data_IF_841395756768
#
_entry.id   IF_841395756768
#
_cell.length_a   1.000
_cell.length_b   1.000
_cell.length_c   1.000
_cell.angle_alpha   90.00
_cell.angle_beta   90.00
_cell.angle_gamma   90.00
#
_symmetry.space_group_name_H-M   'P 1'
#
loop_
_entity.id
_entity.type
_entity.pdbx_description
1 polymer ?
#
# COMPACT_ATOMS: atom_id res chain seq x y z
N UNK A 1 -18.85 17.28 -1.65
CA UNK A 1 -19.22 15.92 -2.44
C UNK A 1 -19.58 15.07 -1.33
N UNK A 2 -20.73 14.10 -1.74
CA UNK A 2 -21.38 13.07 -0.18
C UNK A 2 -21.25 11.74 -0.99
N UNK A 3 -20.29 11.06 -0.22
CA UNK A 3 -19.85 9.56 -0.24
C UNK A 3 -20.16 8.41 0.46
N UNK A 4 -20.48 7.08 -0.68
CA UNK A 4 -20.60 6.30 0.78
C UNK A 4 -19.70 4.98 0.74
N UNK A 5 -19.01 4.58 1.44
CA UNK A 5 -17.77 4.04 1.56
C UNK A 5 -17.99 2.81 1.78
N UNK A 6 -18.13 1.76 1.20
CA UNK A 6 -18.58 0.24 1.22
C UNK A 6 -17.38 -0.67 1.57
N UNK A 7 -16.64 -1.44 2.87
CA UNK A 7 -15.44 -1.56 3.01
C UNK A 7 -15.40 -1.92 4.51
N UNK A 8 -14.62 -3.06 4.70
CA UNK A 8 -14.73 -3.89 5.53
C UNK A 8 -13.56 -2.93 6.63
N UNK A 9 -14.04 -2.95 8.33
CA UNK A 9 -13.35 -2.29 9.03
C UNK A 9 -11.93 -2.83 9.60
N UNK A 10 -11.01 -1.81 8.65
CA UNK A 10 -9.42 -2.47 9.11
C UNK A 10 -8.97 -1.75 9.85
N UNK A 11 -8.95 -0.81 11.01
CA UNK A 11 -8.84 -0.23 12.20
C UNK A 11 -7.86 -1.16 13.11
N UNK A 12 -8.05 -2.77 13.42
CA UNK A 12 -7.26 -3.21 14.13
C UNK A 12 -6.27 -4.33 13.02
N UNK A 13 -6.83 -3.94 11.85
CA UNK A 13 -6.15 -5.15 10.59
C UNK A 13 -4.26 -4.91 10.48
N UNK A 14 -3.47 -5.83 10.17
CA UNK A 14 -1.89 -5.45 10.19
C UNK A 14 -1.98 -4.36 8.72
N UNK A 15 -2.87 -4.41 7.94
CA UNK A 15 -2.57 -3.12 7.51
C UNK A 15 -4.06 -2.21 7.23
N UNK A 16 -3.88 -1.32 7.73
CA UNK A 16 -4.84 -0.45 8.05
C UNK A 16 -5.06 0.86 7.15
N UNK A 17 -4.62 0.71 6.20
CA UNK A 17 -4.43 1.77 4.33
C UNK A 17 -5.80 2.12 4.83
N UNK A 18 -6.82 1.51 4.31
CA UNK A 18 -8.50 1.71 4.25
C UNK A 18 -8.64 2.41 5.50
N UNK A 19 -8.39 1.75 6.69
CA UNK A 19 -9.29 2.96 7.70
C UNK A 19 -8.50 4.31 7.96
N UNK A 20 -6.79 4.31 7.40
CA UNK A 20 -6.90 5.65 7.35
C UNK A 20 -7.33 6.44 5.97
N UNK A 21 -7.19 5.44 4.84
CA UNK A 21 -8.04 6.44 3.85
C UNK A 21 -9.64 6.83 3.94
N UNK A 22 -10.40 5.89 4.72
CA UNK A 22 -11.90 6.59 5.43
C UNK A 22 -11.72 7.55 6.74
N UNK A 23 -10.77 7.60 6.90
CA UNK A 23 -10.17 8.82 7.99
C UNK A 23 -10.10 9.95 7.24
N UNK A 24 -9.42 9.90 5.86
CA UNK A 24 -9.00 10.75 5.23
C UNK A 24 -10.41 11.47 3.96
N UNK A 25 -11.24 10.48 4.06
CA UNK A 25 -12.44 10.87 2.81
C UNK A 25 -13.38 11.57 3.93
N UNK A 26 -13.22 11.23 5.08
CA UNK A 26 -14.25 11.50 6.18
C UNK A 26 -14.39 13.22 6.00
N UNK A 27 -12.77 13.94 6.09
CA UNK A 27 -12.54 14.86 6.49
C UNK A 27 -12.44 15.62 5.04
N UNK A 28 -12.60 15.37 3.89
CA UNK A 28 -12.54 15.69 2.56
C UNK A 28 -14.69 15.81 1.93
N UNK A 29 -14.87 15.08 2.33
CA UNK A 29 -16.18 14.90 2.21
C UNK A 29 -17.57 15.86 2.65
N UNK A 30 -18.32 16.67 2.52
CA UNK A 30 -19.52 17.14 2.80
C UNK A 30 -19.95 16.51 3.69
N UNK A 31 -20.36 14.82 3.26
CA UNK A 31 -21.20 13.63 3.70
C UNK A 31 -20.68 12.82 3.67
N UNK A 32 -20.44 11.68 4.59
CA UNK A 32 -19.68 10.50 4.65
C UNK A 32 -20.44 9.20 5.42
N UNK A 33 -20.45 8.17 4.28
CA UNK A 33 -21.44 6.83 5.48
C UNK A 33 -20.20 5.45 5.06
N UNK A 34 -20.41 5.06 5.79
CA UNK A 34 -19.77 3.59 5.94
C UNK A 34 -20.35 2.51 5.57
N UNK A 35 -20.17 1.55 4.95
CA UNK A 35 -21.03 0.63 4.72
C UNK A 35 -19.87 -0.94 4.74
N UNK A 36 -20.63 -1.94 5.90
CA UNK A 36 -19.68 -2.98 6.26
C UNK A 36 -19.90 -4.39 5.86
N UNK A 37 -21.18 -4.61 5.57
CA UNK A 37 -21.74 -5.98 5.32
C UNK A 37 -22.11 -6.03 3.84
N UNK A 38 -22.02 -7.39 2.96
CA UNK A 38 -22.56 -7.83 1.61
C UNK A 38 -23.99 -7.37 1.69
N UNK A 39 -24.84 -6.96 0.66
CA UNK A 39 -26.20 -6.54 0.56
C UNK A 39 -26.14 -6.22 -0.64
N UNK A 40 -27.96 -6.18 -1.51
CA UNK A 40 -28.18 -5.43 -2.27
C UNK A 40 -28.30 -3.92 -2.43
N UNK A 41 -27.59 -3.15 -3.27
CA UNK A 41 -27.41 -1.78 -3.25
C UNK A 41 -28.84 -1.17 -2.98
N UNK A 42 -30.04 -0.74 -3.09
CA UNK A 42 -31.36 -0.83 -2.46
C UNK A 42 -31.36 -0.92 -1.05
N UNK A 43 -30.98 -1.69 -0.82
CA UNK A 43 -31.15 -2.01 0.82
C UNK A 43 -30.25 -0.96 1.47
N UNK A 44 -28.74 -1.19 0.92
CA UNK A 44 -27.74 -0.12 1.35
C UNK A 44 -28.19 1.04 1.20
N UNK A 45 -28.43 1.44 0.32
CA UNK A 45 -28.95 3.18 -0.15
C UNK A 45 -30.32 3.69 1.05
N UNK A 46 -31.93 2.72 1.05
CA UNK A 46 -32.57 2.74 1.84
C UNK A 46 -32.21 3.10 3.33
N UNK A 47 -30.63 2.76 3.89
CA UNK A 47 -30.48 2.55 5.00
C UNK A 47 -29.56 4.26 5.40
N UNK A 48 -29.96 5.11 4.59
CA UNK A 48 -28.49 6.51 4.25
C UNK A 48 -29.35 7.30 4.98
N UNK A 49 -28.73 8.36 5.44
CA UNK A 49 -29.72 9.59 5.81
C UNK A 49 -29.75 10.39 4.79
N UNK A 50 -28.68 10.57 3.46
CA UNK A 50 -28.93 11.27 2.08
C UNK A 50 -28.33 10.03 0.65
N UNK A 51 -28.60 10.73 0.41
CA UNK A 51 -28.26 10.01 -1.26
C UNK A 51 -26.70 10.25 -1.82
N UNK A 52 -26.14 9.19 -1.89
CA UNK A 52 -24.49 9.35 -1.96
C UNK A 52 -24.08 10.21 -3.55
N UNK A 53 -23.50 11.28 -3.67
CA UNK A 53 -22.75 11.70 -5.39
C UNK A 53 -22.05 10.12 -5.83
N UNK A 54 -21.45 9.77 -4.83
CA UNK A 54 -20.31 8.57 -5.68
C UNK A 54 -20.56 7.40 -4.43
N UNK A 55 -20.16 6.22 -4.89
CA UNK A 55 -20.06 4.92 -4.39
C UNK A 55 -18.74 4.34 -4.33
N UNK A 56 -17.79 4.10 -3.49
CA UNK A 56 -16.81 3.81 -3.42
C UNK A 56 -16.92 2.42 -2.65
N UNK A 57 -15.83 1.19 -3.37
CA UNK A 57 -16.34 -0.17 -2.56
C UNK A 57 -14.70 -0.64 -2.64
N UNK A 58 -13.92 -1.38 -1.68
CA UNK A 58 -13.00 -2.06 -1.83
C UNK A 58 -13.30 -3.39 -1.21
N UNK A 59 -13.25 -4.23 -1.99
CA UNK A 59 -13.70 -5.90 -1.23
C UNK A 59 -13.13 -6.96 -1.53
N UNK A 60 -11.36 -6.59 -1.20
CA UNK A 60 -10.39 -7.28 -1.69
C UNK A 60 -9.07 -7.11 -0.41
N UNK A 61 -9.95 -7.42 0.70
CA UNK A 61 -8.99 -7.01 1.71
C UNK A 61 -8.66 -8.12 2.26
N UNK A 62 -7.22 -8.63 2.45
CA UNK A 62 -6.34 -9.40 3.45
C UNK A 62 -6.77 -10.75 2.35
N UNK A 63 -7.07 -12.31 3.05
CA UNK A 63 -7.29 -13.06 2.44
C UNK A 63 -8.56 -13.37 1.98
N UNK A 64 -9.44 -12.03 1.60
CA UNK A 64 -11.02 -12.22 1.51
C UNK A 64 -11.59 -11.11 0.10
N UNK A 65 -12.76 -11.94 -0.10
CA UNK A 65 -13.20 -10.98 -1.28
C UNK A 65 -15.21 -10.60 -0.69
N UNK A 66 -14.67 -9.71 0.22
CA UNK A 66 -16.11 -8.99 0.99
C UNK A 66 -16.09 -7.63 1.17
N UNK A 67 -16.80 -6.86 1.27
CA UNK A 67 -18.43 -6.62 1.46
C UNK A 67 -18.32 -7.24 -0.14
N UNK A 68 -19.60 -8.18 -0.30
CA UNK A 68 -20.34 -8.07 -1.54
C UNK A 68 -21.50 -7.65 -2.11
N UNK A 69 -21.13 -6.55 -2.82
CA UNK A 69 -21.88 -5.24 -3.57
C UNK A 69 -23.49 -5.98 -4.56
N UNK A 70 -24.38 -6.21 -4.44
CA UNK A 70 -25.28 -6.26 -5.69
C UNK A 70 -25.57 -5.38 -5.99
N UNK A 71 -26.25 -5.83 -7.18
CA UNK A 71 -27.13 -4.78 -7.62
C UNK A 71 -26.86 -3.18 -8.48
N UNK A 72 -25.64 -3.55 -8.58
CA UNK A 72 -24.44 -2.06 -9.03
C UNK A 72 -25.21 -1.52 -10.17
N UNK A 73 -25.42 -2.38 -11.51
CA UNK A 73 -25.44 -2.33 -12.43
C UNK A 73 -27.51 -1.59 -12.38
N UNK A 74 -28.26 -1.78 -11.53
CA UNK A 74 -29.72 -0.72 -11.73
C UNK A 74 -29.34 0.52 -11.01
N UNK A 75 -28.31 0.49 -10.53
CA UNK A 75 -27.86 1.51 -9.44
C UNK A 75 -27.38 2.91 -10.12
N UNK A 76 -28.09 3.88 -10.51
CA UNK A 76 -27.44 5.63 -11.21
C UNK A 76 -26.39 6.23 -10.49
N UNK A 77 -26.07 5.71 -9.27
CA UNK A 77 -24.83 6.30 -8.43
C UNK A 77 -23.53 5.99 -9.08
N UNK A 78 -22.51 7.07 -9.65
CA UNK A 78 -21.11 6.09 -10.18
C UNK A 78 -20.58 5.84 -9.09
N UNK A 79 -20.00 4.72 -9.20
CA UNK A 79 -19.39 4.09 -8.31
C UNK A 79 -17.84 3.21 -8.95
N UNK A 80 -17.22 3.55 -8.16
CA UNK A 80 -15.91 3.44 -7.98
C UNK A 80 -15.52 1.42 -7.76
N UNK A 81 -14.53 0.89 -8.23
CA UNK A 81 -14.00 -0.10 -7.11
C UNK A 81 -12.31 0.33 -6.77
N UNK A 82 -12.13 0.05 -5.81
CA UNK A 82 -10.63 -0.32 -5.30
C UNK A 82 -9.74 -2.12 -5.63
N UNK A 83 -9.09 -2.02 -6.77
CA UNK A 83 -8.18 -3.02 -6.49
C UNK A 83 -7.09 -3.29 -6.02
N UNK A 84 -6.68 -3.85 -4.95
CA UNK A 84 -5.47 -4.25 -4.30
C UNK A 84 -4.81 -4.80 -4.95
N UNK A 85 -5.48 -6.62 -4.77
CA UNK A 85 -4.04 -7.50 -5.37
C UNK A 85 -4.49 -7.86 -6.38
N UNK A 86 -4.16 -7.42 -7.71
CA UNK A 86 -4.74 -7.82 -8.95
C UNK A 86 -4.55 -9.47 -9.43
N UNK A 87 -3.83 -9.74 -8.62
CA UNK A 87 -3.24 -11.54 -8.53
C UNK A 87 -3.96 -12.39 -7.93
N UNK A 88 -4.67 -11.37 -6.92
CA UNK A 88 -5.82 -12.67 -6.75
C UNK A 88 -7.00 -12.71 -6.71
N UNK A 89 -8.04 -13.48 -5.79
CA UNK A 89 -9.57 -13.69 -6.27
C UNK A 89 -9.79 -13.48 -8.11
N UNK A 90 -8.73 -13.52 -8.92
CA UNK A 90 -8.90 -13.14 -10.65
C UNK A 90 -10.38 -13.48 -11.28
N UNK A 91 -10.25 -14.65 -11.10
CA UNK A 91 -11.80 -15.66 -11.68
C UNK A 91 -13.01 -14.64 -11.04
N UNK A 92 -13.30 -14.92 -9.49
CA UNK A 92 -14.30 -14.13 -9.08
C UNK A 92 -14.17 -12.82 -8.78
N UNK A 93 -13.43 -11.76 -8.86
CA UNK A 93 -13.56 -10.68 -9.55
C UNK A 93 -13.94 -10.36 -10.73
N UNK A 94 -13.11 -11.28 -11.90
CA UNK A 94 -13.94 -11.10 -12.92
C UNK A 94 -15.46 -11.54 -13.48
N UNK A 95 -15.91 -12.45 -12.67
CA UNK A 95 -17.09 -12.72 -12.51
C UNK A 95 -18.23 -11.90 -12.19
N UNK A 96 -17.45 -11.00 -11.06
CA UNK A 96 -18.26 -10.00 -10.03
C UNK A 96 -18.68 -8.52 -11.15
N UNK A 97 -17.51 -8.33 -11.82
CA UNK A 97 -17.22 -7.12 -12.82
C UNK A 97 -17.91 -7.35 -14.16
N UNK A 98 -18.38 -8.74 -14.06
CA UNK A 98 -19.16 -8.85 -15.39
C UNK A 98 -20.91 -8.97 -15.31
N UNK A 99 -20.57 -9.69 -13.59
CA UNK A 99 -22.23 -9.06 -12.95
C UNK A 99 -22.78 -7.89 -12.62
N UNK A 100 -21.68 -6.60 -12.52
CA UNK A 100 -21.88 -5.77 -11.74
C UNK A 100 -20.98 -4.23 -12.75
N UNK A 101 -21.77 -3.04 -12.46
CA UNK A 101 -21.08 -1.92 -13.33
C UNK A 101 -20.58 -0.99 -12.63
N UNK A 102 -19.39 -1.16 -12.94
CA UNK A 102 -18.04 -0.15 -12.09
C UNK A 102 -18.13 0.86 -13.44
N UNK A 103 -18.39 2.41 -13.10
CA UNK A 103 -17.85 3.94 -13.99
C UNK A 103 -16.21 3.83 -13.51
N UNK A 104 -15.71 3.89 -12.50
CA UNK A 104 -14.62 3.83 -12.39
C UNK A 104 -13.62 2.29 -11.62
N UNK A 105 -12.27 2.45 -11.93
CA UNK A 105 -12.17 0.92 -11.27
C UNK A 105 -10.06 1.47 -10.89
N UNK A 106 -10.24 1.89 -9.84
CA UNK A 106 -9.16 2.36 -9.25
C UNK A 106 -7.85 1.00 -8.62
N UNK A 107 -6.97 0.97 -9.16
CA UNK A 107 -5.53 0.03 -8.87
C UNK A 107 -4.29 0.37 -8.26
N UNK A 108 -4.12 -0.47 -7.87
CA UNK A 108 -2.42 0.31 -6.48
C UNK A 108 -1.18 -0.19 -7.54
N UNK A 109 -1.99 -0.64 -8.54
CA UNK A 109 -0.82 -1.02 -9.62
C UNK A 109 -1.32 -1.00 -10.83
N UNK A 110 -0.58 -0.48 -11.81
CA UNK A 110 -0.91 -0.44 -13.29
C UNK A 110 -0.56 -1.18 -14.01
N UNK A 111 0.24 -1.98 -14.33
CA UNK A 111 1.07 -2.91 -15.64
C UNK A 111 0.51 -4.00 -15.52
N UNK A 112 0.70 -4.36 -14.50
CA UNK A 112 -0.62 -6.00 -13.73
C UNK A 112 -1.96 -5.76 -14.02
N UNK A 113 -2.25 -4.52 -13.81
CA UNK A 113 -4.23 -4.65 -13.80
C UNK A 113 -4.27 -4.17 -15.18
N UNK A 114 -3.56 -4.02 -16.23
CA UNK A 114 -3.46 -3.82 -17.64
C UNK A 114 -3.94 -4.74 -18.27
N UNK A 115 -2.83 -5.62 -17.73
CA UNK A 115 -2.80 -7.20 -18.09
C UNK A 115 -3.69 -8.06 -17.80
N UNK A 116 -3.73 -8.09 -16.78
CA UNK A 116 -4.80 -8.93 -15.90
C UNK A 116 -6.32 -8.94 -16.41
N UNK A 117 -6.90 -7.50 -16.51
CA UNK A 117 -8.07 -6.65 -16.89
C UNK A 117 -7.87 -6.05 -17.92
N UNK A 118 -7.80 -6.62 -19.18
CA UNK A 118 -7.68 -5.26 -20.43
C UNK A 118 -8.66 -5.00 -20.61
N UNK A 119 -10.13 -5.50 -20.34
CA UNK A 119 -11.40 -5.31 -20.94
C UNK A 119 -11.89 -4.12 -20.37
N UNK A 120 -11.02 -3.96 -18.78
CA UNK A 120 -11.52 -2.44 -18.06
C UNK A 120 -10.77 -1.38 -18.13
N UNK A 121 -9.97 -1.50 -19.22
CA UNK A 121 -8.68 -0.36 -19.76
C UNK A 121 -9.26 1.46 -19.91
N UNK A 122 -10.51 1.31 -19.99
CA UNK A 122 -11.23 2.65 -20.55
C UNK A 122 -12.18 3.07 -18.78
N UNK A 123 -11.97 2.51 -17.98
CA UNK A 123 -12.47 2.51 -17.14
C UNK A 123 -11.41 2.43 -15.68
N UNK A 124 -10.49 2.45 -16.18
CA UNK A 124 -9.58 2.36 -15.03
C UNK A 124 -8.72 3.50 -14.54
N UNK A 125 -7.98 3.68 -13.57
CA UNK A 125 -7.27 5.02 -12.79
C UNK A 125 -6.30 4.22 -11.83
N UNK A 126 -5.57 4.86 -12.50
CA UNK A 126 -4.16 4.40 -11.04
C UNK A 126 -4.42 4.86 -10.24
N UNK A 127 -4.15 4.62 -9.08
CA UNK A 127 -4.51 4.80 -7.43
C UNK A 127 -3.08 4.21 -6.58
N UNK A 128 -1.91 4.94 -6.83
CA UNK A 128 -0.75 4.20 -5.91
C UNK A 128 -0.97 3.48 -4.70
N UNK A 129 -0.37 2.78 -4.14
CA UNK A 129 -0.45 2.95 -2.79
C UNK A 129 0.06 3.79 -2.09
N UNK A 130 -0.91 4.23 -1.11
CA UNK A 130 -0.95 5.40 -0.42
C UNK A 130 -0.07 4.70 0.96
N UNK A 131 0.17 6.05 1.79
CA UNK A 131 0.84 5.93 3.21
C UNK A 131 0.15 7.18 4.28
N UNK A 132 -0.18 7.01 5.45
CA UNK A 132 -0.61 8.16 6.40
C UNK A 132 0.61 8.81 6.81
N UNK A 133 0.77 10.01 6.35
CA UNK A 133 1.88 10.55 6.63
C UNK A 133 1.85 11.45 8.09
N UNK A 134 1.05 11.64 9.06
CA UNK A 134 0.83 11.62 10.33
C UNK A 134 1.70 10.67 11.07
N UNK A 135 1.57 9.22 10.22
CA UNK A 135 1.58 8.25 11.18
C UNK A 135 3.40 7.75 10.78
N UNK A 136 3.70 8.12 9.51
CA UNK A 136 5.10 8.06 8.97
C UNK A 136 5.63 9.03 8.99
N UNK A 137 5.76 9.82 9.34
CA UNK A 137 6.23 11.19 9.13
C UNK A 137 8.07 11.24 9.96
N UNK A 138 9.05 11.86 9.47
CA UNK A 138 10.13 12.33 10.02
C UNK A 138 10.31 12.75 11.34
N UNK A 139 11.17 12.53 12.45
CA UNK A 139 11.32 12.83 13.82
C UNK A 139 11.86 12.12 14.59
N UNK A 140 12.84 11.04 14.76
CA UNK A 140 12.76 9.92 15.18
C UNK A 140 14.34 9.74 15.37
N UNK A 141 15.28 9.64 16.38
CA UNK A 141 16.44 9.61 16.29
C UNK A 141 16.76 8.18 15.60
N UNK A 142 17.53 7.90 14.53
CA UNK A 142 17.81 6.73 13.95
C UNK A 142 18.54 5.68 15.38
N UNK A 143 18.12 4.71 15.72
CA UNK A 143 18.74 3.66 16.58
C UNK A 143 18.95 2.69 15.61
N UNK A 144 18.45 1.77 14.84
CA UNK A 144 18.17 0.86 14.26
C UNK A 144 19.16 0.79 13.05
N UNK A 145 20.18 -0.21 12.25
CA UNK A 145 21.34 0.33 11.08
C UNK A 145 20.25 -0.49 10.36
N UNK A 146 20.25 -1.73 10.27
CA UNK A 146 19.86 -2.39 9.08
C UNK A 146 18.81 -3.47 9.32
N UNK A 147 17.17 -3.20 8.66
CA UNK A 147 15.92 -3.52 9.30
C UNK A 147 14.92 -4.13 8.01
N UNK A 148 14.81 -5.39 8.45
CA UNK A 148 14.04 -6.19 7.02
C UNK A 148 12.38 -6.03 7.92
N UNK A 149 11.27 -6.14 7.39
CA UNK A 149 10.04 -6.29 7.75
C UNK A 149 9.88 -6.84 7.02
N UNK A 150 8.97 -7.89 7.47
CA UNK A 150 7.60 -9.18 6.53
C UNK A 150 7.87 -9.92 5.92
N UNK A 151 7.34 -10.74 5.21
CA UNK A 151 7.50 -11.78 4.64
C UNK A 151 9.19 -12.15 3.98
N UNK A 152 9.40 -12.97 4.39
CA UNK A 152 10.37 -14.02 3.72
C UNK A 152 10.33 -14.87 3.39
N UNK A 153 9.79 -15.29 1.88
CA UNK A 153 9.66 -16.54 1.32
C UNK A 153 9.78 -16.24 -0.38
N UNK A 154 9.71 -17.26 -1.26
CA UNK A 154 9.70 -17.47 -2.65
C UNK A 154 9.15 -16.32 -3.13
N UNK A 155 7.80 -15.55 -3.32
CA UNK A 155 7.07 -14.84 -3.25
C UNK A 155 8.27 -13.33 -3.25
N UNK A 156 9.31 -13.31 -2.40
CA UNK A 156 9.85 -12.27 -2.11
C UNK A 156 11.67 -12.50 -2.18
N UNK A 157 12.29 -13.15 -3.40
CA UNK A 157 13.50 -13.60 -3.33
C UNK A 157 14.38 -12.87 -3.07
N UNK A 158 14.15 -11.20 -3.46
CA UNK A 158 15.41 -10.49 -2.99
C UNK A 158 15.32 -10.26 -1.08
N UNK A 159 14.25 -10.16 -0.73
CA UNK A 159 13.86 -10.51 0.77
C UNK A 159 14.83 -11.77 1.44
N UNK A 160 14.51 -13.07 0.67
CA UNK A 160 15.41 -13.96 1.28
C UNK A 160 17.09 -13.54 1.09
N UNK A 161 17.23 -12.92 -0.52
CA UNK A 161 18.78 -12.90 -0.41
C UNK A 161 19.23 -11.46 0.54
N UNK A 162 18.53 -10.64 0.99
CA UNK A 162 18.98 -9.87 2.15
C UNK A 162 18.89 -10.45 3.55
N UNK A 163 18.12 -11.73 3.93
CA UNK A 163 17.84 -12.09 5.17
C UNK A 163 19.50 -13.19 5.22
N UNK A 164 19.76 -14.30 4.07
CA UNK A 164 20.92 -14.72 3.85
C UNK A 164 22.07 -14.02 4.15
N UNK A 165 21.86 -12.89 3.18
CA UNK A 165 23.66 -12.37 3.42
C UNK A 165 23.86 -11.48 4.82
N UNK A 166 22.68 -11.29 5.68
CA UNK A 166 22.74 -10.09 6.44
C UNK A 166 22.21 -10.94 7.96
N UNK A 167 22.10 -12.36 7.91
CA UNK A 167 21.53 -12.60 9.04
C UNK A 167 22.39 -12.90 10.49
N UNK A 168 24.17 -13.03 10.27
CA UNK A 168 24.79 -13.15 10.97
C UNK A 168 25.38 -11.78 11.14
N UNK A 169 25.08 -10.37 10.68
CA UNK A 169 25.08 -9.15 11.53
C UNK A 169 24.26 -8.54 12.44
N UNK A 170 25.57 -8.39 13.24
CA UNK A 170 24.55 -7.98 14.89
C UNK A 170 24.07 -6.39 14.30
N UNK A 171 24.31 -5.72 13.76
CA UNK A 171 23.38 -4.52 13.37
C UNK A 171 21.90 -4.89 12.50
N UNK A 172 21.71 -6.16 12.16
CA UNK A 172 20.81 -6.43 11.16
C UNK A 172 19.71 -6.87 12.46
N UNK A 173 18.44 -6.51 11.87
CA UNK A 173 16.99 -6.86 12.24
C UNK A 173 16.05 -6.87 11.58
N UNK A 174 15.50 -8.46 11.57
CA UNK A 174 14.29 -8.99 11.43
C UNK A 174 13.32 -8.89 11.95
N UNK A 175 12.01 -8.05 11.33
CA UNK A 175 10.84 -8.62 12.05
C UNK A 175 9.51 -8.99 10.57
N UNK A 176 9.42 -10.47 11.06
CA UNK A 176 8.66 -11.22 10.65
C UNK A 176 7.48 -10.30 9.89
N UNK A 177 6.76 -11.13 8.95
CA UNK A 177 5.18 -10.34 8.76
C UNK A 177 4.19 -11.32 9.62
N UNK A 178 3.55 -10.15 10.71
CA UNK A 178 2.37 -10.76 11.84
C UNK A 178 1.11 -11.32 11.21
N UNK A 179 1.16 -12.22 10.24
CA UNK A 179 -0.15 -12.64 9.63
C UNK A 179 -0.80 -11.38 9.23
N UNK A 180 -1.97 -11.54 8.31
CA UNK A 180 -3.06 -10.93 8.72
C UNK A 180 -4.30 -10.64 8.76
N UNK A 181 -4.54 -11.12 10.04
CA UNK A 181 -5.27 -11.18 11.33
C UNK A 181 -5.18 -9.88 11.81
N UNK A 182 -6.12 -9.35 12.66
CA UNK A 182 -6.46 -8.37 13.43
C UNK A 182 -5.37 -8.66 13.94
N UNK A 183 -4.28 -7.52 14.72
CA UNK A 183 -3.05 -7.34 15.45
C UNK A 183 -2.79 -6.01 16.35
N UNK A 184 -2.03 -6.25 17.26
CA UNK A 184 -1.90 -5.27 18.27
C UNK A 184 -1.14 -3.55 17.75
N UNK A 185 -0.68 -2.78 18.23
CA UNK A 185 -0.37 -1.77 17.68
C UNK A 185 1.49 -1.74 17.79
N UNK A 186 2.03 -2.68 18.65
CA UNK A 186 3.47 -3.17 18.24
C UNK A 186 3.78 -3.48 16.99
N UNK A 187 3.40 -4.28 16.35
CA UNK A 187 2.97 -4.91 15.42
C UNK A 187 3.06 -4.46 13.79
N UNK A 188 1.91 -3.54 13.75
CA UNK A 188 1.05 -3.04 13.03
C UNK A 188 1.19 -1.56 13.25
N UNK A 189 0.62 -0.30 12.64
CA UNK A 189 0.60 1.19 12.96
C UNK A 189 1.37 1.94 13.35
N UNK A 190 0.94 1.77 14.71
CA UNK A 190 1.99 2.94 15.21
C UNK A 190 3.58 2.33 15.92
N UNK A 191 3.62 0.92 16.04
CA UNK A 191 4.48 0.19 16.58
C UNK A 191 5.39 0.25 15.35
N UNK A 192 5.01 -0.24 13.89
CA UNK A 192 5.49 -0.48 12.56
C UNK A 192 5.93 0.70 12.58
N UNK A 193 5.40 1.65 12.35
CA UNK A 193 5.77 3.04 11.76
C UNK A 193 7.03 3.78 12.74
N UNK A 194 7.27 3.50 14.09
CA UNK A 194 8.02 3.77 14.79
C UNK A 194 9.79 2.62 14.78
N UNK A 195 9.40 1.82 14.22
CA UNK A 195 10.47 0.64 14.15
C UNK A 195 10.94 1.14 12.77
N UNK A 196 10.10 1.79 11.01
CA UNK A 196 10.83 2.54 10.31
C UNK A 196 11.24 3.45 10.75
N UNK A 197 10.90 4.42 11.55
CA UNK A 197 11.48 5.81 11.77
C UNK A 197 12.73 5.59 12.93
N UNK A 198 12.84 4.92 13.47
CA UNK A 198 14.30 4.65 13.93
C UNK A 198 15.08 3.71 13.51
N UNK A 199 15.23 2.68 11.77
CA UNK A 199 15.70 2.54 11.21
C UNK A 199 16.07 3.73 9.99
N UNK A 200 17.90 3.36 10.05
CA UNK A 200 19.15 4.02 8.90
C UNK A 200 18.70 3.48 7.79
N UNK A 201 18.55 2.19 7.63
CA UNK A 201 18.22 1.75 6.01
C UNK A 201 17.27 0.20 6.56
N UNK A 202 16.24 0.67 4.92
CA UNK A 202 15.39 -0.91 5.45
C UNK A 202 15.25 -1.12 3.89
N UNK A 203 14.67 -2.63 3.95
CA UNK A 203 14.72 -2.98 2.67
C UNK A 203 13.47 -3.52 1.79
N UNK A 204 13.20 -3.22 0.64
CA UNK A 204 12.11 -3.54 0.18
C UNK A 204 11.96 -4.55 -1.73
N UNK A 205 11.05 -5.14 -2.06
CA UNK A 205 11.33 -5.34 -3.15
C UNK A 205 9.85 -5.35 -3.51
N UNK A 206 9.60 -5.42 -5.71
CA UNK A 206 8.80 -5.43 -5.50
C UNK A 206 7.91 -6.92 -6.27
N UNK A 207 8.81 -7.97 -4.80
CA UNK A 207 8.42 -8.96 -5.11
C UNK A 207 8.19 -9.89 -6.52
N UNK A 208 7.79 -11.36 -6.72
CA UNK A 208 7.63 -11.78 -7.88
C UNK A 208 6.82 -11.23 -9.11
N UNK A 209 6.19 -10.12 -8.67
CA UNK A 209 5.02 -9.73 -9.25
C UNK A 209 5.37 -8.52 -9.88
N UNK A 210 6.93 -7.62 -10.26
CA UNK A 210 7.27 -6.65 -10.19
C UNK A 210 7.02 -5.44 -10.20
N UNK A 211 6.04 -4.76 -9.58
CA UNK A 211 5.41 -3.99 -9.31
C UNK A 211 5.23 -3.38 -7.70
N UNK A 212 5.57 -2.17 -6.92
CA UNK A 212 6.15 -1.50 -6.12
C UNK A 212 5.09 -1.74 -5.19
N UNK A 213 5.63 -2.44 -3.66
CA UNK A 213 4.66 -2.84 -2.97
C UNK A 213 4.79 -1.47 -1.64
N UNK A 214 3.58 -1.77 -0.78
CA UNK A 214 3.30 -0.64 0.24
C UNK A 214 4.55 -0.16 1.13
N UNK A 215 5.43 -1.02 1.17
CA UNK A 215 6.63 -0.84 2.19
C UNK A 215 7.69 0.36 1.51
N UNK A 216 7.76 0.61 -0.07
CA UNK A 216 8.30 1.65 -0.51
C UNK A 216 7.75 2.80 -0.33
N UNK A 217 6.81 3.04 -0.04
CA UNK A 217 5.88 4.46 0.06
C UNK A 217 6.03 4.93 1.93
N UNK A 218 6.16 3.63 2.53
CA UNK A 218 6.01 3.65 4.33
C UNK A 218 7.12 3.94 4.48
N UNK A 219 8.40 3.38 3.82
CA UNK A 219 9.92 3.36 4.69
C UNK A 219 10.50 4.53 4.31
N UNK A 220 9.86 5.20 2.88
CA UNK A 220 10.42 6.51 2.05
C UNK A 220 9.90 7.79 2.96
N UNK A 221 8.39 7.41 3.38
CA UNK A 221 7.74 8.50 4.21
C UNK A 221 8.37 8.50 5.45
N UNK A 222 8.90 7.90 6.35
CA UNK A 222 9.87 7.38 7.84
C UNK A 222 10.97 8.19 7.86
N UNK A 223 11.38 9.00 6.24
CA UNK A 223 12.51 9.34 6.06
C UNK A 223 13.96 8.45 6.80
N UNK A 224 14.04 7.20 5.66
CA UNK A 224 14.63 6.12 6.21
C UNK A 224 15.05 5.65 5.01
N UNK A 225 16.46 5.32 4.76
CA UNK A 225 16.56 4.82 3.42
C UNK A 225 16.48 3.60 2.90
N UNK A 226 15.78 3.73 1.87
CA UNK A 226 15.30 2.37 1.22
C UNK A 226 16.54 1.49 0.29
N UNK A 227 16.59 0.35 0.57
CA UNK A 227 17.43 -0.15 -0.52
C UNK A 227 16.64 -1.06 -0.95
N UNK A 228 16.58 -1.52 -2.35
CA UNK A 228 15.40 -2.01 -3.18
C UNK A 228 16.27 -1.88 -4.37
N UNK A 229 15.48 -3.14 -5.24
CA UNK A 229 15.26 -2.65 -6.61
C UNK A 229 14.63 -1.84 -7.09
N UNK A 230 15.15 -1.57 -8.24
CA UNK A 230 13.77 -0.77 -8.75
C UNK A 230 12.87 -1.49 -9.79
N UNK A 231 11.43 -0.74 -10.30
CA UNK A 231 10.97 -1.71 -11.08
C UNK A 231 9.68 -0.19 -12.11
N UNK A 232 9.88 -0.74 -12.76
CA UNK A 232 9.15 0.46 -14.38
C UNK A 232 7.86 1.50 -13.32
N UNK A 233 7.37 1.01 -12.80
CA UNK A 233 6.17 1.44 -12.14
C UNK A 233 6.14 2.70 -11.26
N UNK A 234 7.67 2.23 -10.53
CA UNK A 234 8.17 3.40 -9.06
C UNK A 234 8.67 3.98 -10.01
N UNK A 235 9.54 3.94 -11.03
CA UNK A 235 10.05 4.89 -11.92
C UNK A 235 8.90 6.04 -12.53
N UNK A 236 7.85 5.00 -12.82
CA UNK A 236 6.56 6.12 -13.87
C UNK A 236 6.25 7.20 -12.47
N UNK A 237 6.21 6.59 -11.22
CA UNK A 237 5.93 7.35 -10.40
C UNK A 237 6.94 8.60 -10.27
N UNK A 238 7.94 8.89 -10.99
CA UNK A 238 8.64 9.94 -10.47
C UNK A 238 10.02 9.79 -9.34
N UNK A 239 10.05 8.44 -8.79
CA UNK A 239 11.28 7.69 -7.69
C UNK A 239 12.41 7.62 -9.14
N UNK A 240 13.94 8.32 -8.39
CA UNK A 240 14.71 7.86 -9.18
C UNK A 240 16.03 7.40 -8.13
N UNK A 241 16.50 6.42 -8.56
CA UNK A 241 17.60 5.54 -8.09
C UNK A 241 18.58 6.81 -8.07
N UNK A 242 19.40 6.26 -6.43
CA UNK A 242 20.48 7.33 -6.12
C UNK A 242 19.84 8.77 -5.93
N UNK A 243 18.77 8.84 -6.05
CA UNK A 243 18.53 10.90 -5.80
C UNK A 243 17.10 10.16 -4.23
N UNK A 244 16.13 8.77 -4.80
CA UNK A 244 14.85 8.80 -4.02
C UNK A 244 15.30 7.51 -2.85
N UNK A 245 15.80 6.74 -3.78
CA UNK A 245 16.07 5.44 -2.57
C UNK A 245 17.23 4.91 -3.45
N UNK A 246 18.27 3.65 -2.58
CA UNK A 246 19.82 3.28 -3.16
C UNK A 246 18.53 1.66 -3.72
N UNK A 247 19.29 1.84 -5.47
CA UNK A 247 18.84 0.53 -5.96
C UNK A 247 19.97 -0.40 -5.94
N UNK A 248 19.50 -1.54 -5.60
CA UNK A 248 20.52 -2.45 -5.40
C UNK A 248 19.73 -3.89 -5.64
N UNK A 249 20.42 -5.19 -5.78
CA UNK A 249 20.06 -6.94 -6.22
C UNK A 249 19.73 -7.86 -5.23
N UNK A 250 20.01 -8.80 -5.45
CA UNK A 250 20.10 -9.58 -4.42
C UNK A 250 21.29 -10.27 -4.59
N UNK A 251 22.67 -9.72 -5.50
CA UNK A 251 24.22 -10.34 -5.41
C UNK A 251 24.88 -8.95 -4.90
N UNK A 252 24.15 -7.72 -4.72
CA UNK A 252 25.45 -6.40 -4.47
C UNK A 252 24.19 -5.51 -2.75
N UNK A 253 22.92 -6.66 -2.52
CA UNK A 253 22.92 -5.74 -1.15
C UNK A 253 23.32 -5.51 -0.07
N UNK A 254 24.05 -6.80 0.62
CA UNK A 254 24.90 -6.38 1.43
C UNK A 254 26.24 -5.51 1.31
N UNK A 255 26.80 -5.43 0.64
CA UNK A 255 27.88 -3.90 0.52
C UNK A 255 27.51 -2.83 0.16
N UNK A 256 26.65 -3.02 -0.74
CA UNK A 256 25.39 -1.26 -0.64
C UNK A 256 25.22 -1.37 0.56
N UNK A 257 24.44 -1.88 1.41
CA UNK A 257 23.91 -1.90 2.82
C UNK A 257 25.60 -0.98 3.90
N UNK A 258 26.22 -1.48 3.52
CA UNK A 258 27.47 -1.72 4.23
C UNK A 258 28.02 -0.23 4.26
N UNK A 259 28.41 0.01 2.81
CA UNK A 259 28.66 1.39 1.93
C UNK A 259 27.73 2.44 2.59
N UNK A 260 26.50 2.35 2.80
CA UNK A 260 25.30 3.54 3.47
C UNK A 260 25.73 3.79 4.65
N UNK A 261 25.78 2.75 5.03
CA UNK A 261 25.59 2.44 6.54
C UNK A 261 27.17 4.00 7.39
N UNK A 262 28.36 3.48 6.72
CA UNK A 262 29.42 4.07 6.26
C UNK A 262 29.15 5.94 5.78
N UNK A 263 28.28 6.47 5.42
CA UNK A 263 28.52 7.62 5.11
C UNK A 263 26.76 8.58 5.40
N UNK A 264 26.97 9.01 6.33
CA UNK A 264 25.87 9.34 7.19
C UNK A 264 25.08 10.86 6.68
N UNK A 265 26.05 11.47 5.78
CA UNK A 265 24.76 12.86 5.20
C UNK A 265 24.86 12.16 3.96
N UNK A 266 25.22 11.69 2.96
CA UNK A 266 24.87 11.15 1.38
C UNK A 266 23.62 10.29 1.70
N UNK A 267 23.41 9.72 2.94
CA UNK A 267 21.90 8.51 3.42
C UNK A 267 21.35 9.51 3.74
N UNK A 268 21.10 10.82 4.52
CA UNK A 268 20.81 11.54 4.69
C UNK A 268 20.14 12.08 4.18
N UNK A 269 20.95 12.71 2.75
CA UNK A 269 20.02 13.32 2.06
C UNK A 269 19.23 12.79 0.91
N UNK A 270 19.61 11.82 0.76
CA UNK A 270 18.76 10.51 0.09
C UNK A 270 17.43 10.18 0.88
N UNK A 271 17.70 9.70 1.96
CA UNK A 271 16.52 9.54 2.55
C UNK A 271 15.27 11.05 2.45
N UNK A 272 15.98 11.83 3.14
CA UNK A 272 14.76 13.16 3.09
C UNK A 272 14.59 13.72 1.25
N UNK A 273 15.20 13.66 0.53
CA UNK A 273 14.47 13.43 -1.06
C UNK A 273 13.39 13.61 -1.11
N UNK A 274 12.97 12.76 -0.53
CA UNK A 274 11.57 11.71 -0.96
C UNK A 274 10.46 12.51 -0.37
N UNK A 275 10.38 13.48 0.91
CA UNK A 275 9.17 14.08 1.43
C UNK A 275 8.55 14.84 0.04
N UNK A 276 9.03 15.35 -0.33
CA UNK A 276 8.65 16.29 -1.23
C UNK A 276 7.70 15.27 -2.97
N UNK A 277 8.09 14.21 -2.83
CA UNK A 277 7.18 13.10 -3.59
C UNK A 277 6.20 12.44 -2.92
N UNK A 278 6.45 12.03 -1.91
CA UNK A 278 5.12 11.51 -0.65
C UNK A 278 4.14 11.71 -0.60
N UNK A 279 4.58 13.43 -0.64
CA UNK A 279 3.29 14.08 -0.21
C UNK A 279 2.96 14.66 -1.45
N UNK A 280 2.40 14.14 -2.32
CA UNK A 280 1.48 14.29 -3.59
C UNK A 280 0.29 14.48 -3.11
N UNK A 281 0.34 16.18 -2.77
CA UNK A 281 -0.99 16.67 -2.41
C UNK A 281 -2.50 16.22 -3.32
N UNK A 282 -3.25 15.77 -3.21
CA UNK A 282 -4.17 15.48 -3.91
C UNK A 282 -5.19 16.32 -4.40
N UNK A 283 -4.57 16.91 -5.39
CA UNK A 283 -4.75 18.00 -5.75
C UNK A 283 -6.13 18.23 -6.90
#
# INVERSE_FOLDING_TARGET
MKLLFIVQDTSSYVDRNYHYLEEALRLHCDQFATHRTSGHMTHILNGLSFRPDFILVVNDLGGSFFPRVRGLRQCQIPTGLIVNDVHRHTKLRESHLQSEQYTAIFSVVHDAFQKQYPRYADTFHWLPHFVNTSLFHPGEKKRCELLLTGAVNETYPFRLAVKQQLEHDRRFYYIPHPGYQSTNNDVAGTGYAKRLREAKISFACPSIYEYPVKKYYEILASETLLLAPACDELLRLGFIPGKHFVETNHETVAEQAYLWLEDEQKRTEVARAVLNLCMINIH
#
